data_IF_330922471180
#
_entry.id   IF_330922471180
#
_cell.length_a   1.000
_cell.length_b   1.000
_cell.length_c   1.000
_cell.angle_alpha   90.00
_cell.angle_beta   90.00
_cell.angle_gamma   90.00
#
_symmetry.space_group_name_H-M   'P 1'
#
loop_
_entity.id
_entity.type
_entity.pdbx_description
1 polymer ?
#
# COMPACT_ATOMS: atom_id res chain seq x y z
N UNK A 1 5.82 14.19 -19.91
CA UNK A 1 5.51 14.47 -18.21
C UNK A 1 4.07 13.61 -17.68
N UNK A 2 3.07 13.86 -18.33
CA UNK A 2 1.50 13.17 -18.47
C UNK A 2 1.76 11.63 -18.72
N UNK A 3 2.79 11.96 -19.48
CA UNK A 3 2.76 10.10 -19.85
C UNK A 3 3.14 8.95 -18.50
N UNK A 4 3.64 9.47 -17.65
CA UNK A 4 4.30 8.84 -16.81
C UNK A 4 3.10 9.07 -15.70
N UNK A 5 2.20 9.49 -15.57
CA UNK A 5 0.83 9.73 -14.65
C UNK A 5 -0.13 8.65 -15.11
N UNK A 6 0.10 8.90 -16.48
CA UNK A 6 -0.73 7.95 -17.52
C UNK A 6 -0.78 6.24 -17.37
N UNK A 7 0.83 5.91 -17.24
CA UNK A 7 1.78 5.02 -17.19
C UNK A 7 0.90 4.34 -15.59
N UNK A 8 1.48 4.97 -14.36
CA UNK A 8 1.32 4.94 -12.88
C UNK A 8 -0.71 4.73 -12.76
N UNK A 9 -1.28 5.57 -13.48
CA UNK A 9 -2.97 5.02 -13.18
C UNK A 9 -3.40 3.76 -13.92
N UNK A 10 -2.72 3.67 -14.87
CA UNK A 10 -3.09 1.76 -15.60
C UNK A 10 -2.18 0.88 -14.66
N UNK A 11 -1.19 1.17 -14.44
CA UNK A 11 -0.79 0.10 -13.22
C UNK A 11 -1.59 0.00 -11.97
N UNK A 12 -2.23 1.05 -11.62
CA UNK A 12 -3.01 1.06 -10.09
C UNK A 12 -4.36 0.62 -10.27
N UNK A 13 -4.75 0.90 -11.94
CA UNK A 13 -6.57 0.47 -11.91
C UNK A 13 -5.80 -1.36 -12.78
N UNK A 14 -5.20 -2.04 -12.76
CA UNK A 14 -4.97 -3.31 -12.63
C UNK A 14 -5.79 -4.06 -11.52
N UNK A 15 -6.40 -5.31 -11.60
CA UNK A 15 -7.16 -5.94 -10.87
C UNK A 15 -6.47 -6.53 -9.45
N UNK A 16 -4.84 -6.69 -9.95
CA UNK A 16 -4.11 -7.19 -8.58
C UNK A 16 -4.03 -6.54 -7.52
N UNK A 17 -3.53 -4.85 -8.06
CA UNK A 17 -2.79 -3.56 -7.59
C UNK A 17 -4.12 -3.35 -6.57
N UNK A 18 -5.12 -3.66 -7.05
CA UNK A 18 -6.69 -2.42 -6.83
C UNK A 18 -6.72 -3.90 -5.52
N UNK A 19 -6.72 -5.42 -5.38
CA UNK A 19 -6.95 -5.52 -4.56
C UNK A 19 -5.93 -5.81 -3.39
N UNK A 20 -4.64 -5.30 -3.43
CA UNK A 20 -3.78 -5.17 -2.69
C UNK A 20 -4.02 -3.54 -2.07
N UNK A 21 -4.40 -2.94 -2.40
CA UNK A 21 -4.71 -1.58 -1.74
C UNK A 21 -5.87 -1.85 -0.63
N UNK A 22 -6.63 -2.67 -1.25
CA UNK A 22 -8.14 -2.89 -0.62
C UNK A 22 -7.29 -3.86 0.82
N UNK A 23 -6.68 -4.61 0.42
CA UNK A 23 -5.86 -5.42 1.64
C UNK A 23 -5.01 -4.38 2.32
N UNK A 24 -3.96 -3.77 1.70
CA UNK A 24 -3.60 -2.69 2.65
C UNK A 24 -3.89 -1.79 3.74
N UNK A 25 -5.13 -1.52 3.47
CA UNK A 25 -5.97 -0.35 3.58
C UNK A 25 -6.52 -1.32 4.87
N UNK A 26 -7.02 -2.52 4.65
CA UNK A 26 -7.93 -3.06 5.86
C UNK A 26 -7.20 -3.45 7.19
N UNK A 27 -5.64 -4.29 6.56
CA UNK A 27 -4.50 -4.72 7.63
C UNK A 27 -3.95 -2.97 8.09
N UNK A 28 -3.95 -1.68 7.06
CA UNK A 28 -3.39 -0.61 8.02
C UNK A 28 -4.48 0.17 8.67
N UNK A 29 -5.70 0.21 8.95
CA UNK A 29 -6.66 0.01 9.97
C UNK A 29 -7.11 -0.62 10.95
N UNK A 30 -6.60 -2.06 10.67
CA UNK A 30 -6.46 -3.30 12.07
C UNK A 30 -5.18 -2.76 12.66
N UNK A 31 -4.02 -2.15 12.17
CA UNK A 31 -2.99 -1.74 13.18
C UNK A 31 -3.12 -0.68 13.73
N UNK A 32 -3.69 0.49 12.64
CA UNK A 32 -4.01 1.53 13.53
C UNK A 32 -4.76 1.67 14.31
N UNK A 33 -5.79 1.09 14.49
CA UNK A 33 -6.80 0.55 15.68
C UNK A 33 -6.40 0.23 16.85
N UNK A 34 -4.87 -0.63 17.33
CA UNK A 34 -4.35 -1.27 18.71
C UNK A 34 -3.59 0.20 19.30
N UNK A 35 -4.44 0.06 20.28
CA UNK A 35 -4.34 0.87 21.65
C UNK A 35 -3.11 1.34 21.74
N UNK A 36 -2.39 2.48 21.79
CA UNK A 36 -1.02 2.69 22.51
C UNK A 36 -0.04 2.53 20.94
N UNK A 37 -0.79 1.94 19.64
CA UNK A 37 0.30 2.12 18.37
C UNK A 37 0.25 3.31 17.45
N UNK A 38 0.86 4.40 17.67
CA UNK A 38 0.75 5.68 16.32
C UNK A 38 0.66 4.98 15.12
N UNK A 39 0.31 6.00 14.07
CA UNK A 39 0.51 5.89 12.29
C UNK A 39 1.63 5.56 12.15
N UNK A 40 3.14 5.86 12.72
CA UNK A 40 4.29 5.61 12.65
C UNK A 40 4.51 4.29 13.04
N UNK A 41 3.97 3.76 13.55
CA UNK A 41 4.28 2.12 14.13
C UNK A 41 3.75 1.49 13.07
N UNK A 42 2.57 1.70 13.06
CA UNK A 42 1.79 1.32 11.32
C UNK A 42 2.39 1.13 10.09
N UNK A 43 2.77 2.16 9.79
CA UNK A 43 3.85 2.25 8.45
C UNK A 43 5.14 1.65 8.92
N UNK A 44 5.88 1.51 10.25
CA UNK A 44 7.04 1.06 10.06
C UNK A 44 6.78 -0.81 10.08
N UNK A 45 5.76 -1.35 10.87
CA UNK A 45 5.41 -2.79 10.01
C UNK A 45 4.89 -2.94 8.87
N UNK A 46 4.46 -1.92 7.79
CA UNK A 46 4.42 -2.20 6.71
C UNK A 46 5.45 -2.17 5.74
N UNK A 47 6.36 -1.61 5.69
CA UNK A 47 7.30 -1.66 5.32
C UNK A 47 8.13 -3.01 4.95
N UNK A 48 8.31 -3.70 6.39
CA UNK A 48 9.32 -4.95 6.05
C UNK A 48 8.23 -6.26 5.15
N UNK A 49 7.10 -5.77 5.32
CA UNK A 49 5.86 -6.31 4.56
C UNK A 49 6.15 -6.47 2.69
N UNK A 50 6.15 -5.00 2.55
CA UNK A 50 6.40 -4.50 1.00
C UNK A 50 7.74 -4.94 0.20
N UNK A 51 8.97 -5.31 0.55
CA UNK A 51 9.87 -6.20 0.53
C UNK A 51 9.92 -6.99 -0.42
N UNK A 52 9.00 -8.44 -0.15
CA UNK A 52 8.08 -9.27 -0.65
C UNK A 52 7.38 -9.00 -2.02
N UNK A 53 7.03 -8.37 -2.23
CA UNK A 53 6.10 -7.22 -3.41
C UNK A 53 7.19 -6.35 -4.98
N UNK A 54 6.76 -6.80 -5.87
CA UNK A 54 7.41 -5.39 -6.83
C UNK A 54 7.33 -4.18 -6.30
N UNK A 55 7.95 -3.33 -6.69
CA UNK A 55 8.17 -1.72 -6.20
C UNK A 55 6.63 -1.21 -6.13
N UNK A 56 6.09 -1.45 -7.81
CA UNK A 56 4.95 -0.73 -7.92
C UNK A 56 3.50 -1.28 -6.75
N UNK A 57 3.22 -2.50 -6.41
CA UNK A 57 2.69 -3.03 -5.78
C UNK A 57 3.05 -2.93 -4.14
N UNK A 58 4.03 -3.04 -3.83
CA UNK A 58 4.19 -2.28 -2.30
C UNK A 58 4.14 -0.89 -2.02
N UNK A 59 4.18 -0.03 -2.81
CA UNK A 59 4.21 1.31 -2.71
C UNK A 59 2.63 1.17 -2.88
N UNK A 60 1.94 0.46 -3.59
CA UNK A 60 0.06 0.91 -3.22
C UNK A 60 -0.09 -0.08 -2.30
N UNK A 61 0.16 -1.38 -1.72
CA UNK A 61 0.09 -1.63 -0.30
C UNK A 61 0.53 -0.45 0.62
N UNK A 62 1.44 0.16 0.68
CA UNK A 62 1.47 1.08 1.85
C UNK A 62 0.79 2.36 1.50
N UNK A 63 0.39 3.04 0.43
CA UNK A 63 -0.82 3.86 -0.07
C UNK A 63 -2.09 3.69 0.76
N UNK A 64 -2.62 2.24 0.90
CA UNK A 64 -3.72 1.59 1.49
C UNK A 64 -3.83 2.07 2.70
#
# INVERSE_FOLDING_TARGET
MIDGILLGLSTVLTLSNLTLVMIGCAVGTIIGMLPGLGPISAIALMIPITYGFEPSSGMILLAG
#
